data_IF_222078893780
#
_entry.id   IF_222078893780
#
_cell.length_a   1.000
_cell.length_b   1.000
_cell.length_c   1.000
_cell.angle_alpha   90.00
_cell.angle_beta   90.00
_cell.angle_gamma   90.00
#
_symmetry.space_group_name_H-M   'P 1'
#
loop_
_entity.id
_entity.type
_entity.pdbx_description
1 polymer ?
#
# COMPACT_ATOMS: atom_id res chain seq x y z
N UNK A 1 12.48 7.51 0.67
CA UNK A 1 11.40 6.45 0.31
C UNK A 1 10.49 6.26 -1.30
N UNK A 2 10.84 4.84 -0.59
CA UNK A 2 10.40 4.25 -2.45
C UNK A 2 9.09 5.05 -2.70
N UNK A 3 9.17 5.02 -4.36
CA UNK A 3 7.61 5.62 -4.66
C UNK A 3 7.53 4.79 -6.23
N UNK A 4 6.75 4.31 -6.31
CA UNK A 4 6.41 3.21 -7.63
C UNK A 4 5.30 3.95 -7.72
N UNK A 5 5.21 3.28 -9.51
CA UNK A 5 3.97 3.74 -10.39
C UNK A 5 3.87 2.17 -11.24
N UNK A 6 4.43 1.10 -10.78
CA UNK A 6 3.97 0.01 -10.66
C UNK A 6 2.83 -0.61 -9.90
N UNK A 7 1.61 -1.37 -10.12
CA UNK A 7 1.05 -2.00 -8.59
C UNK A 7 1.60 -3.50 -7.98
N UNK A 8 2.45 -3.76 -9.03
CA UNK A 8 2.71 -5.55 -8.81
C UNK A 8 3.80 -5.23 -7.96
N UNK A 9 4.77 -4.61 -8.26
CA UNK A 9 6.33 -3.74 -8.06
C UNK A 9 5.94 -3.38 -6.76
N UNK A 10 4.45 -2.61 -6.18
CA UNK A 10 4.41 -2.02 -4.80
C UNK A 10 3.70 -2.99 -4.15
N UNK A 11 3.38 -4.27 -4.21
CA UNK A 11 2.74 -5.04 -3.78
C UNK A 11 3.97 -5.90 -3.33
N UNK A 12 5.09 -6.25 -4.27
CA UNK A 12 5.56 -7.39 -3.53
C UNK A 12 6.71 -6.50 -2.71
N UNK A 13 6.89 -4.96 -3.15
CA UNK A 13 7.59 -4.35 -1.62
C UNK A 13 6.93 -4.62 -0.48
N UNK A 14 5.18 -4.38 -0.39
CA UNK A 14 4.60 -4.43 0.46
C UNK A 14 4.48 -5.59 1.19
N UNK A 15 4.71 -6.92 0.64
CA UNK A 15 4.43 -8.55 1.15
C UNK A 15 6.49 -8.56 1.71
N UNK A 16 7.74 -7.88 0.86
CA UNK A 16 8.57 -8.07 1.39
C UNK A 16 8.91 -7.31 3.06
N UNK A 17 8.48 -6.12 2.82
CA UNK A 17 8.26 -5.55 4.23
C UNK A 17 7.86 -5.82 5.41
N UNK A 18 6.27 -6.33 5.06
CA UNK A 18 5.45 -7.21 6.38
C UNK A 18 6.29 -8.59 6.53
N UNK A 19 7.18 -9.60 5.84
CA UNK A 19 7.72 -10.27 6.03
C UNK A 19 9.03 -10.00 6.92
N UNK A 20 9.86 -8.72 6.62
CA UNK A 20 11.00 -8.28 7.57
C UNK A 20 10.51 -7.86 8.74
N UNK A 21 9.90 -7.15 8.60
CA UNK A 21 8.96 -6.32 9.77
C UNK A 21 8.19 -6.82 10.81
N UNK A 22 7.64 -7.99 10.12
CA UNK A 22 6.10 -8.82 11.04
C UNK A 22 5.27 -7.63 11.32
N UNK A 23 5.10 -6.60 10.31
CA UNK A 23 3.91 -5.42 10.54
C UNK A 23 3.19 -5.51 9.64
N UNK A 24 1.55 -5.16 9.37
CA UNK A 24 1.05 -4.94 8.04
C UNK A 24 1.24 -3.76 7.35
N UNK A 25 1.42 -3.97 6.07
CA UNK A 25 1.31 -2.99 4.88
C UNK A 25 0.35 -2.35 4.25
N UNK A 26 0.33 -1.70 3.27
CA UNK A 26 -0.55 -1.39 2.03
C UNK A 26 -0.05 -0.51 1.68
N UNK A 27 -0.40 -0.59 0.22
CA UNK A 27 -0.19 0.21 -1.08
C UNK A 27 -1.38 0.99 -1.19
N UNK A 28 -0.96 2.89 -1.18
CA UNK A 28 -1.75 3.94 -1.16
C UNK A 28 -1.08 4.25 -1.97
N UNK A 29 -2.88 4.86 -3.01
CA UNK A 29 -2.76 5.71 -4.46
C UNK A 29 -2.37 7.41 -4.04
N UNK A 30 -1.58 8.45 -4.50
CA UNK A 30 -0.59 9.42 -3.93
C UNK A 30 -1.66 10.38 -5.35
N UNK A 31 -2.22 11.47 -5.02
CA UNK A 31 -2.44 12.39 -6.41
C UNK A 31 -1.32 12.22 -7.57
N UNK A 32 -1.69 11.84 -8.35
CA UNK A 32 -0.60 11.74 -9.69
C UNK A 32 -0.59 10.29 -10.20
N UNK A 33 -0.94 9.19 -9.64
CA UNK A 33 -1.19 7.83 -10.00
C UNK A 33 0.13 7.59 -9.17
N UNK A 34 0.81 7.96 -8.82
CA UNK A 34 1.98 7.54 -7.62
C UNK A 34 1.45 6.95 -6.40
N UNK A 35 2.02 5.80 -6.45
CA UNK A 35 2.27 4.80 -5.19
C UNK A 35 2.86 4.26 -4.13
N UNK A 36 2.52 4.84 -3.24
CA UNK A 36 3.36 4.27 -1.83
C UNK A 36 2.93 2.73 -0.68
N UNK A 37 4.11 2.30 -0.65
CA UNK A 37 3.70 1.57 0.68
C UNK A 37 3.60 2.27 2.42
N UNK A 38 3.07 1.65 3.36
CA UNK A 38 2.73 2.68 3.98
C UNK A 38 1.78 1.75 5.42
N UNK A 39 2.52 1.58 6.33
CA UNK A 39 2.30 1.04 7.56
C UNK A 39 0.94 0.86 7.93
N UNK A 40 -0.16 -0.06 7.83
CA UNK A 40 -1.24 -0.48 8.33
C UNK A 40 -1.91 1.10 9.79
N UNK A 41 -0.87 0.98 10.78
CA UNK A 41 -0.93 1.94 11.66
C UNK A 41 -0.68 2.82 11.50
N UNK A 42 -0.13 3.32 10.25
CA UNK A 42 0.40 4.72 10.20
C UNK A 42 -0.64 5.15 9.18
N UNK A 43 -1.47 4.46 8.43
CA UNK A 43 -2.92 4.21 7.88
C UNK A 43 -3.66 4.85 8.65
N UNK A 44 -4.00 3.60 9.88
CA UNK A 44 -4.84 4.04 10.68
C UNK A 44 -5.15 6.07 11.47
N UNK A 45 -3.93 5.75 11.68
CA UNK A 45 -3.62 7.23 12.35
C UNK A 45 -3.39 8.72 11.30
N UNK A 46 -3.76 8.10 10.10
CA UNK A 46 -3.62 9.77 9.27
C UNK A 46 -5.14 9.92 8.83
N UNK A 47 -6.27 8.54 8.85
CA UNK A 47 -7.28 8.87 8.90
C UNK A 47 -7.76 9.12 7.33
N UNK A 48 -8.15 8.20 6.67
CA UNK A 48 -9.24 8.27 5.63
C UNK A 48 -8.22 8.05 4.26
N UNK A 49 -7.27 7.50 4.24
CA UNK A 49 -6.19 7.15 2.93
C UNK A 49 -7.21 6.26 2.45
N UNK A 50 -7.75 6.00 0.91
CA UNK A 50 -8.03 4.98 0.34
C UNK A 50 -6.78 3.93 0.33
N UNK A 51 -6.47 2.93 0.17
CA UNK A 51 -5.54 1.95 -0.08
C UNK A 51 -6.08 0.76 -0.85
N UNK A 52 -5.13 0.91 -2.16
CA UNK A 52 -5.52 -0.22 -3.61
C UNK A 52 -5.24 -1.48 -2.71
N UNK A 53 -4.37 -1.84 -1.87
CA UNK A 53 -3.62 -3.44 -1.27
C UNK A 53 -3.31 -3.38 0.31
N UNK A 54 -4.01 -4.04 0.90
CA UNK A 54 -3.09 -5.07 1.93
C UNK A 54 -3.13 -5.97 2.23
N UNK A 55 -1.62 -5.65 3.40
CA UNK A 55 -1.14 -7.71 3.15
C UNK A 55 -2.07 -7.85 4.27
N UNK A 56 -3.15 -7.65 4.70
CA UNK A 56 -3.69 -8.06 6.45
C UNK A 56 -4.62 -9.09 5.86
N UNK A 57 -5.32 -8.19 4.32
CA UNK A 57 -6.19 -9.23 3.55
C UNK A 57 -5.69 -9.74 2.56
N UNK A 58 -4.62 -9.56 2.29
CA UNK A 58 -3.98 -10.07 0.97
C UNK A 58 -4.97 -9.60 -0.13
N UNK A 59 -5.63 -8.97 -0.44
CA UNK A 59 -6.95 -8.95 -1.62
C UNK A 59 -6.87 -7.35 -2.35
N UNK A 60 -6.27 -7.22 -3.11
CA UNK A 60 -6.18 -6.53 -4.28
C UNK A 60 -7.70 -5.79 -3.90
N UNK A 61 -7.95 -4.44 -3.85
CA UNK A 61 -9.30 -3.69 -3.63
C UNK A 61 -8.87 -3.23 -5.30
N UNK A 62 -9.54 -3.52 -5.45
CA UNK A 62 -10.25 -2.67 -6.70
C UNK A 62 -9.80 -0.97 -7.09
N UNK A 63 -8.74 -0.37 -7.81
CA UNK A 63 -8.66 0.51 -7.99
C UNK A 63 -9.55 1.46 -8.26
N UNK A 64 -9.59 2.80 -8.09
CA UNK A 64 -10.63 3.68 -8.57
C UNK A 64 -9.78 3.97 -9.97
N UNK A 65 -10.45 3.38 -10.68
CA UNK A 65 -9.94 4.19 -11.85
C UNK A 65 -9.85 5.91 -12.27
N UNK A 66 -8.97 6.02 -12.78
CA UNK A 66 -8.69 8.43 -13.04
C UNK A 66 -9.89 8.33 -14.20
#
# INVERSE_FOLDING_TARGET
MTIFTDIEAAIEEARFRCKIANQQFAVVQRNNGKMKVLSERWLIKKGNIKSMYSTRLDKHHSVLRG
#
